data_IF_328842454520
#
_entry.id   IF_328842454520
#
_cell.length_a   1.000
_cell.length_b   1.000
_cell.length_c   1.000
_cell.angle_alpha   90.00
_cell.angle_beta   90.00
_cell.angle_gamma   90.00
#
_symmetry.space_group_name_H-M   'P 1'
#
loop_
_entity.id
_entity.type
_entity.pdbx_description
1 polymer ?
#
# COMPACT_ATOMS: atom_id res chain seq x y z
N UNK A 1 -15.41 4.05 -34.84
CA UNK A 1 -16.66 2.93 -34.80
C UNK A 1 -16.94 2.74 -33.67
N UNK A 2 -18.42 3.01 -33.07
CA UNK A 2 -18.83 2.39 -31.84
C UNK A 2 -19.35 0.81 -31.77
N UNK A 3 -19.02 0.39 -30.97
CA UNK A 3 -19.44 -1.14 -30.52
C UNK A 3 -20.42 -1.15 -29.46
N UNK A 4 -21.33 -1.82 -30.03
CA UNK A 4 -22.25 -1.84 -29.14
C UNK A 4 -22.89 -3.55 -28.73
N UNK A 5 -23.21 -4.09 -27.79
CA UNK A 5 -23.68 -5.63 -27.55
C UNK A 5 -25.01 -5.60 -27.03
N UNK A 6 -25.52 -6.76 -27.97
CA UNK A 6 -26.77 -6.76 -27.94
C UNK A 6 -26.91 -7.88 -26.93
N UNK A 7 -28.20 -8.22 -26.17
CA UNK A 7 -28.59 -9.13 -25.29
C UNK A 7 -29.65 -9.77 -26.01
N UNK A 8 -29.46 -10.82 -26.48
CA UNK A 8 -30.56 -11.74 -27.09
C UNK A 8 -30.96 -13.01 -26.19
N UNK A 9 -30.84 -12.93 -24.80
CA UNK A 9 -31.93 -13.40 -23.86
C UNK A 9 -31.08 -15.03 -24.02
N UNK A 10 -32.39 -15.47 -24.53
CA UNK A 10 -32.46 -17.24 -24.49
C UNK A 10 -32.09 -17.34 -26.22
N UNK A 11 -31.52 -16.42 -27.07
CA UNK A 11 -31.45 -16.80 -28.55
C UNK A 11 -30.13 -16.98 -28.54
N UNK A 12 -29.59 -18.19 -29.33
CA UNK A 12 -27.82 -18.21 -30.02
C UNK A 12 -27.51 -17.33 -30.50
N UNK A 13 -28.33 -16.63 -31.47
CA UNK A 13 -28.05 -15.57 -32.55
C UNK A 13 -28.94 -14.30 -33.21
N UNK A 14 -28.70 -13.52 -33.79
CA UNK A 14 -29.43 -12.66 -34.64
C UNK A 14 -30.61 -13.68 -35.24
N UNK A 15 -30.23 -14.68 -35.97
CA UNK A 15 -31.06 -15.43 -37.25
C UNK A 15 -31.99 -16.02 -36.63
N UNK A 16 -32.10 -17.06 -35.43
CA UNK A 16 -32.81 -17.33 -34.35
C UNK A 16 -34.02 -16.52 -33.66
N UNK A 17 -33.51 -15.77 -33.20
CA UNK A 17 -34.17 -14.35 -32.55
C UNK A 17 -35.12 -14.30 -33.62
N UNK A 18 -34.93 -13.50 -34.92
CA UNK A 18 -35.59 -13.08 -35.65
C UNK A 18 -36.88 -14.21 -36.46
N UNK A 19 -36.48 -14.95 -36.43
CA UNK A 19 -37.41 -16.08 -36.65
C UNK A 19 -38.83 -16.56 -35.88
N UNK A 20 -37.87 -16.57 -34.53
CA UNK A 20 -38.90 -16.72 -33.32
C UNK A 20 -39.61 -15.61 -33.13
N UNK A 21 -39.07 -14.32 -33.32
CA UNK A 21 -39.99 -13.17 -32.23
C UNK A 21 -39.68 -12.06 -33.57
N UNK A 22 -39.53 -11.89 -35.19
CA UNK A 22 -39.98 -10.95 -35.48
C UNK A 22 -38.50 -9.93 -35.18
N UNK A 23 -38.78 -8.70 -36.95
CA UNK A 23 -38.16 -8.03 -36.94
C UNK A 23 -38.06 -6.64 -36.10
N UNK A 24 -39.59 -6.49 -35.15
CA UNK A 24 -39.88 -5.74 -34.06
C UNK A 24 -38.83 -6.09 -32.83
N UNK A 25 -38.86 -7.26 -32.75
CA UNK A 25 -38.01 -7.96 -31.57
C UNK A 25 -36.69 -7.43 -31.51
N UNK A 26 -35.66 -7.64 -32.15
CA UNK A 26 -34.55 -6.92 -32.96
C UNK A 26 -34.54 -5.25 -32.64
N UNK A 27 -35.11 -4.88 -33.41
CA UNK A 27 -35.31 -3.54 -33.42
C UNK A 27 -35.48 -2.76 -31.92
N UNK A 28 -36.29 -3.74 -30.98
CA UNK A 28 -35.89 -3.06 -29.76
C UNK A 28 -35.18 -3.35 -28.87
N UNK A 29 -34.12 -4.45 -29.36
CA UNK A 29 -33.32 -4.85 -28.48
C UNK A 29 -31.79 -4.08 -29.10
N UNK A 30 -31.78 -3.17 -30.59
CA UNK A 30 -30.93 -2.21 -30.85
C UNK A 30 -30.72 -0.51 -30.42
N UNK A 31 -32.21 -0.37 -29.65
CA UNK A 31 -32.34 0.89 -29.07
C UNK A 31 -32.51 0.44 -27.56
N UNK A 32 -31.95 -0.73 -27.09
CA UNK A 32 -31.80 -0.52 -25.63
C UNK A 32 -30.18 -1.16 -25.78
N UNK A 33 -29.69 -1.13 -26.46
CA UNK A 33 -28.12 -2.41 -26.46
C UNK A 33 -27.23 -1.18 -25.77
N UNK A 34 -26.59 -1.97 -24.58
CA UNK A 34 -25.24 -1.47 -24.15
C UNK A 34 -24.00 -1.07 -24.94
N UNK A 35 -23.08 -0.50 -24.54
CA UNK A 35 -22.04 -0.16 -24.73
C UNK A 35 -21.12 -1.69 -24.83
N UNK A 36 -19.88 -1.92 -25.99
CA UNK A 36 -19.19 -2.82 -25.42
C UNK A 36 -18.50 -2.71 -24.27
N UNK A 37 -18.84 -4.10 -22.67
CA UNK A 37 -18.23 -3.58 -21.84
C UNK A 37 -16.28 -3.67 -21.90
N UNK A 38 -15.79 -2.64 -21.59
CA UNK A 38 -14.39 -3.07 -21.43
C UNK A 38 -14.29 -3.21 -20.27
N UNK A 39 -13.22 -4.08 -19.55
CA UNK A 39 -12.98 -4.10 -18.56
C UNK A 39 -12.48 -2.38 -17.74
N UNK A 40 -12.47 -2.48 -16.65
CA UNK A 40 -11.78 -1.20 -16.16
C UNK A 40 -12.12 -0.01 -16.51
N UNK A 41 -13.02 0.32 -17.78
CA UNK A 41 -13.17 1.88 -18.02
C UNK A 41 -14.67 1.41 -17.51
N UNK A 42 -14.54 3.18 -16.82
CA UNK A 42 -16.36 3.07 -16.93
C UNK A 42 -16.37 4.69 -16.64
N UNK A 43 -17.73 5.03 -16.96
CA UNK A 43 -17.88 6.43 -16.81
C UNK A 43 -18.16 7.09 -15.72
N UNK A 44 -17.77 8.76 -15.72
CA UNK A 44 -17.91 9.01 -14.39
C UNK A 44 -19.12 8.89 -13.74
N UNK A 45 -20.37 8.80 -14.31
CA UNK A 45 -21.74 8.55 -13.62
C UNK A 45 -21.60 7.56 -12.76
N UNK A 46 -20.63 6.54 -12.96
CA UNK A 46 -20.53 4.99 -12.32
C UNK A 46 -20.02 5.54 -11.13
N UNK A 47 -19.27 6.39 -10.84
CA UNK A 47 -18.82 7.15 -9.38
C UNK A 47 -19.47 7.97 -8.94
N UNK A 48 -20.44 8.44 -9.03
CA UNK A 48 -21.27 9.84 -8.79
C UNK A 48 -21.66 9.29 -7.54
N UNK A 49 -21.86 8.50 -6.41
CA UNK A 49 -21.98 8.61 -5.35
C UNK A 49 -20.56 8.82 -4.48
N UNK A 50 -19.55 8.37 -5.08
CA UNK A 50 -17.70 8.85 -4.54
C UNK A 50 -17.65 10.28 -4.72
N UNK A 51 -18.14 10.54 -5.70
CA UNK A 51 -18.41 12.17 -5.96
C UNK A 51 -18.96 12.85 -5.14
N UNK A 52 -19.91 12.83 -4.95
CA UNK A 52 -20.82 13.44 -3.78
C UNK A 52 -20.36 13.23 -2.65
N UNK A 53 -19.95 12.10 -2.09
CA UNK A 53 -19.81 11.57 -0.27
C UNK A 53 -18.15 12.54 -0.32
N UNK A 54 -17.32 13.02 -1.83
CA UNK A 54 -16.11 13.65 -1.74
C UNK A 54 -16.09 15.24 -0.93
N UNK A 55 -17.74 15.08 -2.05
CA UNK A 55 -18.23 16.85 -2.16
C UNK A 55 -18.89 17.02 -0.41
N UNK A 56 -19.40 16.34 0.19
CA UNK A 56 -20.01 16.30 1.33
C UNK A 56 -19.12 16.31 2.60
N UNK A 57 -18.06 15.38 2.69
CA UNK A 57 -17.00 14.93 3.60
C UNK A 57 -15.73 15.64 3.56
N UNK A 58 -15.70 16.11 2.33
CA UNK A 58 -14.08 16.84 2.08
C UNK A 58 -12.98 15.24 1.53
N UNK A 59 -11.83 15.84 1.52
CA UNK A 59 -10.55 14.75 1.39
C UNK A 59 -10.27 13.87 2.20
N UNK A 60 -10.57 12.91 2.12
CA UNK A 60 -9.39 11.80 3.33
C UNK A 60 -8.56 12.89 4.05
N UNK A 61 -8.75 13.40 5.45
CA UNK A 61 -7.08 13.42 5.96
C UNK A 61 -6.39 12.21 6.19
N UNK A 62 -5.46 12.44 5.85
CA UNK A 62 -4.42 12.04 5.88
C UNK A 62 -3.63 11.95 7.21
N UNK A 63 -2.71 10.74 8.65
CA UNK A 63 -1.79 10.81 8.95
C UNK A 63 -1.62 11.65 9.27
N UNK A 64 -0.61 12.85 10.17
CA UNK A 64 0.25 13.44 10.85
C UNK A 64 1.50 12.70 10.66
N UNK A 65 2.58 13.17 9.58
CA UNK A 65 4.10 12.39 9.38
C UNK A 65 4.25 12.65 11.23
N UNK A 66 4.02 13.53 12.38
CA UNK A 66 4.96 13.86 13.31
C UNK A 66 5.95 14.67 13.31
N UNK A 67 6.01 15.42 11.92
CA UNK A 67 7.26 16.06 11.65
C UNK A 67 6.33 17.78 11.41
N UNK A 68 6.41 18.42 12.05
CA UNK A 68 5.62 20.02 11.66
C UNK A 68 5.61 20.64 10.71
N UNK A 69 6.94 20.50 9.84
CA UNK A 69 7.53 20.94 8.80
C UNK A 69 6.85 20.33 7.61
N UNK A 70 6.89 19.09 7.62
CA UNK A 70 6.87 18.27 6.59
C UNK A 70 5.17 18.24 6.95
N UNK A 71 4.53 18.27 7.58
CA UNK A 71 2.77 18.14 7.63
C UNK A 71 2.18 19.37 7.05
N UNK A 72 2.91 20.14 6.86
CA UNK A 72 2.38 21.48 5.78
C UNK A 72 2.41 21.28 4.46
N UNK A 73 3.06 19.97 4.09
CA UNK A 73 3.27 19.58 2.82
C UNK A 73 2.69 18.10 2.54
N UNK A 74 2.77 17.78 3.17
CA UNK A 74 2.04 15.93 2.96
C UNK A 74 1.15 15.60 4.04
N UNK A 75 0.75 14.47 4.12
CA UNK A 75 0.09 13.86 5.01
C UNK A 75 0.28 12.63 4.66
N UNK A 76 -0.15 11.54 5.25
CA UNK A 76 0.26 10.13 4.89
C UNK A 76 -1.43 9.16 4.38
N UNK A 77 -1.50 9.05 3.69
CA UNK A 77 -3.10 8.56 3.12
C UNK A 77 -3.10 7.10 2.68
N UNK A 78 -3.78 6.37 3.83
CA UNK A 78 -3.58 4.40 3.21
C UNK A 78 -3.81 4.71 1.88
N UNK A 79 -3.38 3.32 1.41
CA UNK A 79 -3.61 3.10 -0.06
C UNK A 79 -2.88 4.03 -1.22
N UNK A 80 -2.43 5.23 -0.53
CA UNK A 80 -1.01 5.75 -1.25
C UNK A 80 0.23 5.19 -1.21
N UNK A 81 1.21 5.16 -2.28
CA UNK A 81 2.88 5.08 -3.23
C UNK A 81 3.30 6.15 -2.15
N UNK A 82 4.28 6.39 -1.15
CA UNK A 82 5.30 7.56 -0.99
C UNK A 82 6.75 6.94 -1.67
N UNK A 83 6.82 7.66 -2.55
CA UNK A 83 8.78 7.44 -2.94
C UNK A 83 9.18 8.27 -2.09
N UNK A 84 10.28 7.98 -1.58
CA UNK A 84 11.31 8.81 -0.96
C UNK A 84 12.88 8.42 -1.83
N UNK A 85 13.39 9.67 -2.19
CA UNK A 85 14.64 9.99 -2.93
C UNK A 85 15.59 10.74 -2.60
N UNK A 86 17.45 10.65 -2.92
CA UNK A 86 17.80 11.44 -2.90
C UNK A 86 19.38 10.68 -2.41
N UNK A 87 20.30 11.50 -2.42
CA UNK A 87 21.79 10.92 -2.34
C UNK A 87 22.22 9.89 -0.81
N UNK A 88 23.12 8.59 -1.57
CA UNK A 88 23.65 8.26 -0.51
C UNK A 88 24.08 8.83 0.81
N UNK A 89 23.44 7.79 2.04
CA UNK A 89 23.95 9.12 3.44
C UNK A 89 23.32 10.09 3.70
N UNK A 90 22.36 10.62 2.92
CA UNK A 90 21.50 11.63 3.54
C UNK A 90 20.57 11.46 4.58
N UNK A 91 20.27 10.45 4.74
CA UNK A 91 19.31 10.35 5.81
C UNK A 91 17.93 9.58 5.95
N UNK A 92 17.74 9.27 4.34
CA UNK A 92 16.26 8.61 3.99
C UNK A 92 15.62 7.17 4.88
N UNK A 93 16.79 6.53 5.32
CA UNK A 93 16.37 5.71 5.85
C UNK A 93 15.75 5.52 7.42
N UNK A 94 16.64 6.96 7.58
CA UNK A 94 16.38 7.66 9.31
C UNK A 94 15.30 8.16 9.37
N UNK A 95 14.91 8.62 8.32
CA UNK A 95 13.60 9.83 8.00
C UNK A 95 12.06 8.80 8.31
N UNK A 96 12.58 7.44 7.57
CA UNK A 96 11.36 6.66 7.04
C UNK A 96 10.96 6.03 8.47
N UNK A 97 12.40 5.69 9.25
CA UNK A 97 11.81 5.36 10.33
C UNK A 97 11.47 6.22 11.30
N UNK A 98 11.91 7.11 11.37
CA UNK A 98 11.00 8.46 12.23
C UNK A 98 9.85 8.80 12.24
N UNK A 99 9.14 8.66 10.73
CA UNK A 99 8.01 8.76 10.08
C UNK A 99 6.74 7.58 10.57
N UNK A 100 7.63 6.17 10.31
CA UNK A 100 7.04 5.06 10.74
C UNK A 100 6.65 4.98 12.56
N UNK A 101 7.54 5.54 13.17
CA UNK A 101 7.77 5.72 14.17
C UNK A 101 6.62 6.50 15.18
N UNK A 102 6.65 7.30 14.10
CA UNK A 102 5.67 8.44 14.68
C UNK A 102 3.87 7.90 14.38
N UNK A 103 4.02 7.30 13.46
CA UNK A 103 2.40 6.92 12.62
C UNK A 103 1.96 5.88 13.60
N UNK A 104 3.35 4.92 14.52
CA UNK A 104 3.02 3.73 15.68
C UNK A 104 2.12 4.47 16.70
N UNK A 105 3.15 5.80 17.14
CA UNK A 105 2.58 6.28 18.47
C UNK A 105 1.35 6.70 17.88
N UNK A 106 0.88 7.67 17.21
CA UNK A 106 0.04 8.67 17.19
C UNK A 106 -1.32 7.69 16.61
N UNK A 107 -1.06 6.66 15.62
CA UNK A 107 -2.02 6.55 14.89
C UNK A 107 -1.95 4.48 14.88
N UNK A 108 -1.28 4.13 15.79
CA UNK A 108 -1.25 2.86 16.29
C UNK A 108 -1.11 1.82 15.12
N UNK A 109 -0.48 2.20 13.90
CA UNK A 109 -0.42 1.77 12.85
C UNK A 109 0.93 0.57 12.69
N UNK A 110 0.94 -0.34 12.57
CA UNK A 110 1.78 -1.63 12.16
C UNK A 110 2.36 -1.35 10.92
N UNK A 111 3.92 -1.39 10.91
CA UNK A 111 4.62 -1.46 10.27
C UNK A 111 5.40 -2.77 9.78
N UNK A 112 5.28 -3.02 8.06
CA UNK A 112 6.31 -4.12 8.05
C UNK A 112 7.26 -3.88 6.98
N UNK A 113 8.83 -3.83 7.52
CA UNK A 113 10.36 -3.82 6.63
C UNK A 113 10.38 -4.68 6.20
N UNK A 114 10.96 -4.58 4.72
CA UNK A 114 11.72 -5.23 3.93
C UNK A 114 12.80 -4.27 3.20
N UNK A 115 13.74 -4.60 4.29
CA UNK A 115 15.08 -4.04 4.01
C UNK A 115 16.10 -5.15 3.60
N UNK A 116 16.75 -4.04 2.55
CA UNK A 116 17.96 -5.14 1.72
C UNK A 116 19.47 -4.81 2.19
N UNK A 117 19.53 -3.64 3.03
CA UNK A 117 20.65 -3.40 3.66
C UNK A 117 20.70 -3.53 4.84
N UNK A 118 19.84 -4.00 6.16
CA UNK A 118 19.61 -3.91 7.34
C UNK A 118 19.65 -5.26 7.22
N UNK A 119 20.37 -6.01 8.48
CA UNK A 119 20.04 -7.12 9.03
C UNK A 119 18.78 -6.84 9.99
N UNK A 120 17.43 -7.37 10.30
CA UNK A 120 16.26 -6.88 11.29
C UNK A 120 17.11 -6.83 12.68
N UNK A 121 18.15 -7.36 13.40
CA UNK A 121 18.28 -7.15 14.90
C UNK A 121 19.25 -5.88 14.99
N UNK A 122 20.11 -5.06 13.46
CA UNK A 122 20.52 -4.27 13.57
C UNK A 122 19.62 -3.07 13.21
N UNK A 123 18.74 -2.88 12.58
CA UNK A 123 17.19 -1.93 12.32
C UNK A 123 16.76 -1.61 13.70
N UNK A 124 16.15 -2.95 14.83
CA UNK A 124 15.52 -2.83 15.51
C UNK A 124 16.22 -2.30 16.62
N UNK A 125 17.80 -2.48 16.78
CA UNK A 125 18.46 -1.38 17.72
C UNK A 125 18.66 -0.22 17.20
N UNK A 126 18.42 0.34 16.04
CA UNK A 126 18.12 1.74 15.75
C UNK A 126 17.03 2.57 15.96
N UNK A 127 16.11 1.03 15.67
CA UNK A 127 14.53 1.68 16.34
C UNK A 127 14.59 2.31 17.67
N UNK A 128 15.00 1.23 18.38
CA UNK A 128 14.62 1.34 19.78
C UNK A 128 15.77 2.71 20.26
N UNK A 129 17.12 3.33 19.57
CA UNK A 129 17.82 4.43 20.02
C UNK A 129 16.46 5.52 19.55
N UNK A 130 16.10 5.78 18.64
CA UNK A 130 14.76 6.59 17.65
C UNK A 130 13.59 6.41 19.33
N UNK A 131 13.03 5.42 19.52
CA UNK A 131 11.88 5.39 20.32
C UNK A 131 12.39 5.68 21.75
N UNK A 132 13.60 5.54 22.40
CA UNK A 132 14.27 5.63 23.72
C UNK A 132 14.55 7.04 23.57
N UNK A 133 15.10 7.86 22.65
CA UNK A 133 16.40 8.87 22.68
C UNK A 133 17.64 8.71 23.25
N UNK A 134 17.95 7.11 22.97
CA UNK A 134 19.35 6.92 24.10
C UNK A 134 20.11 6.00 22.65
N UNK A 135 21.54 6.15 23.37
CA UNK A 135 22.21 5.08 22.41
C UNK A 135 22.30 3.76 22.71
N UNK A 136 21.81 2.66 21.90
CA UNK A 136 22.07 1.60 22.44
C UNK A 136 23.13 0.80 22.04
N UNK A 137 24.30 1.24 21.56
CA UNK A 137 25.67 0.60 21.71
C UNK A 137 26.48 1.51 22.96
N UNK A 138 27.64 0.78 23.42
CA UNK A 138 28.53 1.51 24.10
C UNK A 138 29.15 2.91 22.89
N UNK A 139 29.41 3.84 23.94
CA UNK A 139 30.35 4.97 23.09
C UNK A 139 30.47 6.14 24.13
N UNK A 140 30.20 6.70 23.27
CA UNK A 140 30.73 8.51 24.14
C UNK A 140 29.91 8.50 24.87
N UNK A 141 28.39 8.24 24.87
CA UNK A 141 27.62 8.24 26.11
C UNK A 141 27.23 6.92 26.59
N UNK A 142 26.45 6.84 27.92
CA UNK A 142 26.08 5.63 28.09
C UNK A 142 24.90 5.13 27.91
N UNK A 143 25.13 3.96 27.35
CA UNK A 143 24.04 3.01 26.48
C UNK A 143 22.73 3.33 27.41
N UNK A 144 21.54 2.86 26.84
CA UNK A 144 20.62 2.71 27.27
C UNK A 144 20.16 1.52 28.49
N UNK A 145 19.97 1.89 29.30
CA UNK A 145 19.36 0.51 30.79
C UNK A 145 19.01 -0.85 30.11
N UNK A 146 18.69 -1.77 31.30
CA UNK A 146 18.10 -2.51 30.90
C UNK A 146 16.95 -2.87 30.15
N UNK A 147 15.82 -2.47 31.38
CA UNK A 147 14.39 -1.98 31.13
C UNK A 147 14.19 -1.60 30.09
N UNK A 148 14.87 0.08 29.77
CA UNK A 148 14.92 0.55 28.74
C UNK A 148 14.99 -0.12 27.26
N UNK A 149 15.65 -0.94 27.37
CA UNK A 149 15.61 -2.12 25.70
C UNK A 149 15.03 -2.90 26.21
N UNK A 150 14.26 -3.80 27.48
CA UNK A 150 13.60 -4.44 27.15
C UNK A 150 11.93 -3.95 26.85
N UNK A 151 11.89 -2.74 27.22
CA UNK A 151 10.56 -2.26 26.80
C UNK A 151 10.65 -1.72 25.16
N UNK A 152 11.74 -1.29 24.95
CA UNK A 152 12.03 -0.85 23.30
C UNK A 152 11.49 -2.35 22.34
N UNK A 153 12.14 -3.13 22.61
CA UNK A 153 11.84 -4.30 22.18
C UNK A 153 10.15 -5.02 21.95
N UNK A 154 10.16 -4.94 23.59
CA UNK A 154 8.33 -5.34 23.55
C UNK A 154 7.26 -4.27 22.48
N UNK A 155 7.52 -3.22 22.91
CA UNK A 155 7.00 -1.94 21.79
C UNK A 155 7.34 -2.00 20.33
N UNK A 156 9.16 -2.79 19.88
CA UNK A 156 9.00 -2.47 18.26
C UNK A 156 8.17 -4.08 18.44
N UNK A 157 7.77 -5.19 19.06
CA UNK A 157 7.47 -6.58 18.70
C UNK A 157 5.90 -6.43 18.41
N UNK A 158 5.45 -5.22 18.83
CA UNK A 158 3.46 -5.33 18.67
C UNK A 158 3.84 -4.24 17.74
N UNK A 159 4.67 -3.68 17.31
CA UNK A 159 4.21 -2.48 15.64
C UNK A 159 5.24 -2.45 14.55
N UNK A 160 6.09 -3.36 14.79
CA UNK A 160 7.13 -3.66 13.42
C UNK A 160 7.13 -5.08 13.54
N UNK A 161 7.06 -5.40 12.28
CA UNK A 161 7.54 -6.69 11.07
C UNK A 161 8.86 -6.81 10.59
N UNK A 162 9.44 -7.50 10.43
CA UNK A 162 11.05 -7.76 9.43
C UNK A 162 10.67 -8.72 8.71
N UNK A 163 10.98 -8.62 7.16
CA UNK A 163 11.48 -9.65 6.14
C UNK A 163 12.60 -9.86 5.99
N UNK A 164 12.75 -11.00 6.34
CA UNK A 164 14.09 -11.48 6.45
C UNK A 164 14.70 -11.89 4.67
N UNK A 165 15.81 -11.62 4.47
CA UNK A 165 16.11 -11.71 3.08
C UNK A 165 17.52 -13.25 3.41
N UNK A 166 18.29 -13.10 4.42
CA UNK A 166 18.96 -14.25 4.51
C UNK A 166 18.44 -15.65 4.49
N UNK A 167 17.52 -16.00 4.46
CA UNK A 167 16.68 -16.88 4.71
C UNK A 167 15.58 -17.10 4.09
N UNK A 168 15.72 -17.23 3.01
CA UNK A 168 14.76 -17.68 1.79
C UNK A 168 13.38 -16.14 1.76
N UNK A 169 14.13 -15.36 1.85
CA UNK A 169 12.77 -14.18 2.16
C UNK A 169 12.89 -13.67 0.60
N UNK A 170 11.69 -13.12 -0.09
CA UNK A 170 11.01 -12.43 -0.94
C UNK A 170 12.65 -11.60 -1.82
N UNK A 171 12.40 -11.83 -2.92
CA UNK A 171 13.45 -10.68 -3.82
C UNK A 171 12.77 -10.49 -4.90
N UNK A 172 11.78 -10.91 -5.03
CA UNK A 172 10.39 -10.29 -6.27
C UNK A 172 9.49 -9.30 -5.69
N UNK A 173 9.43 -8.44 -6.89
CA UNK A 173 8.24 -7.62 -5.96
C UNK A 173 6.15 -8.13 -5.51
N UNK A 174 6.68 -9.51 -6.56
CA UNK A 174 5.15 -10.03 -6.19
C UNK A 174 5.28 -10.90 -5.06
N UNK A 175 6.20 -11.64 -4.05
CA UNK A 175 6.88 -12.50 -3.12
C UNK A 175 7.16 -11.86 -2.02
N UNK A 176 6.97 -10.00 -2.18
CA UNK A 176 7.08 -9.11 -0.91
C UNK A 176 5.80 -8.50 -0.68
N UNK A 177 4.85 -8.44 -2.18
CA UNK A 177 3.76 -8.48 -1.34
C UNK A 177 2.72 -9.49 -1.14
N UNK A 178 3.31 -10.55 -1.47
CA UNK A 178 2.72 -12.21 -0.71
C UNK A 178 2.63 -11.71 0.68
N UNK A 179 3.80 -11.82 1.22
CA UNK A 179 4.51 -11.72 2.59
C UNK A 179 3.79 -10.36 3.05
N UNK A 180 3.78 -9.14 2.04
CA UNK A 180 2.97 -7.96 2.84
C UNK A 180 1.39 -8.43 3.92
N UNK A 181 1.28 -8.76 2.35
CA UNK A 181 -0.33 -8.98 2.96
C UNK A 181 -0.39 -10.02 3.64
N UNK A 182 -0.01 -11.14 4.45
CA UNK A 182 -0.45 -11.98 5.34
C UNK A 182 0.40 -11.32 6.75
N UNK A 183 0.90 -9.85 6.93
CA UNK A 183 1.83 -8.85 7.41
C UNK A 183 0.36 -8.68 8.18
N UNK A 184 -0.11 -8.12 6.92
CA UNK A 184 -2.04 -7.13 6.70
C UNK A 184 -3.06 -8.07 7.65
N UNK A 185 -3.14 -9.26 7.32
CA UNK A 185 -4.07 -10.20 8.03
C UNK A 185 -3.58 -10.74 8.91
N UNK A 186 -2.28 -11.18 9.77
CA UNK A 186 -2.04 -11.61 10.76
C UNK A 186 -1.30 -10.84 11.98
N UNK A 187 -1.29 -9.78 11.44
CA UNK A 187 -0.64 -7.71 12.35
C UNK A 187 -1.35 -7.08 12.50
N UNK A 188 -2.60 -6.89 11.06
CA UNK A 188 -2.81 -5.49 10.86
C UNK A 188 -2.07 -4.33 10.43
N UNK A 189 -0.78 -5.00 9.33
CA UNK A 189 -0.07 -4.03 9.14
C UNK A 189 -0.52 -2.60 8.16
N UNK A 190 -0.03 -0.99 8.42
CA UNK A 190 -0.75 -0.41 7.04
C UNK A 190 0.37 0.19 6.81
N UNK A 191 1.40 0.10 7.12
CA UNK A 191 2.61 0.45 6.22
C UNK A 191 3.38 -0.70 5.80
N UNK A 192 3.97 -0.60 4.65
CA UNK A 192 4.75 -1.65 4.15
C UNK A 192 6.42 -0.45 3.47
N UNK A 193 7.20 -1.05 4.19
CA UNK A 193 8.91 -0.27 3.40
C UNK A 193 9.95 -1.08 2.93
N UNK A 194 10.06 -0.69 1.32
CA UNK A 194 11.05 -1.74 0.68
C UNK A 194 11.71 -0.83 0.41
N UNK A 195 13.00 -1.18 1.46
CA UNK A 195 14.49 -0.15 1.13
C UNK A 195 15.43 -0.85 1.15
N UNK A 196 16.37 -0.42 -0.24
CA UNK A 196 15.68 0.17 -1.28
C UNK A 196 15.38 -1.13 -2.05
N UNK A 197 14.25 0.25 -2.73
CA UNK A 197 13.72 -0.30 -4.29
C UNK A 197 14.63 -0.78 -5.15
N UNK A 198 15.22 -0.54 -5.50
CA UNK A 198 16.82 -1.15 -6.40
C UNK A 198 16.79 -2.56 -6.23
N UNK A 199 17.28 -3.39 -5.12
CA UNK A 199 17.59 -4.32 -4.65
C UNK A 199 16.49 -5.55 -5.63
N UNK A 200 14.83 -5.29 -5.81
CA UNK A 200 14.54 -5.86 -5.97
C UNK A 200 14.56 -6.49 -7.75
N UNK A 201 14.33 -7.90 -7.69
CA UNK A 201 14.28 -8.36 -8.93
C UNK A 201 12.73 -8.17 -10.00
N UNK A 202 13.50 -7.62 -10.71
CA UNK A 202 12.34 -7.19 -11.76
C UNK A 202 12.09 -8.31 -13.03
N UNK A 203 11.17 -8.82 -13.03
CA UNK A 203 10.95 -9.58 -14.15
C UNK A 203 11.83 -9.67 -15.83
N UNK A 204 12.22 -10.43 -16.16
CA UNK A 204 12.71 -10.31 -17.14
C UNK A 204 11.92 -9.51 -18.28
N UNK A 205 12.27 -8.61 -19.02
CA UNK A 205 11.74 -8.02 -20.04
C UNK A 205 11.52 -8.86 -21.13
N UNK A 206 10.27 -9.10 -21.56
CA UNK A 206 9.82 -9.78 -22.87
C UNK A 206 9.87 -8.29 -24.29
#
# INVERSE_FOLDING_TARGET
SKVWMMDLEDYKDTSEALNDRGAGYLLGQLDVCDPYPTVGLHRAKDFRKEYDLLYDEGQIKGASTGIRSVDKLIQIVPGMVTIVTGFPSSGKSDLIDQLCLNLARSEGWKTAYCSFEKPPALHMAQIAQKLMNMPFFEGVSSRMEMEAKDYAYEWIDQHFMFMDHTLDGPTSIDGILDVASAAVMQMGCRVLVIDPYNFIELPPSE
#
